data_IF_021276499968
#
_entry.id   IF_021276499968
#
_cell.length_a   1.000
_cell.length_b   1.000
_cell.length_c   1.000
_cell.angle_alpha   90.00
_cell.angle_beta   90.00
_cell.angle_gamma   90.00
#
_symmetry.space_group_name_H-M   'P 1'
#
loop_
_entity.id
_entity.type
_entity.pdbx_description
1 polymer ?
#
# COMPACT_ATOMS: atom_id res chain seq x y z
N UNK A 1 -12.78 -7.58 -46.08
CA UNK A 1 -13.97 -8.69 -44.98
C UNK A 1 -12.75 -10.23 -45.01
N UNK A 2 -12.38 -10.64 -44.00
CA UNK A 2 -11.80 -11.43 -44.36
C UNK A 2 -12.82 -13.02 -43.88
N UNK A 3 -12.27 -13.64 -45.07
CA UNK A 3 -13.77 -15.23 -44.92
C UNK A 3 -12.99 -16.53 -44.46
N UNK A 4 -13.33 -16.49 -43.50
CA UNK A 4 -13.11 -17.59 -42.67
C UNK A 4 -13.53 -19.03 -44.04
N UNK A 5 -12.34 -20.20 -44.01
CA UNK A 5 -12.62 -21.20 -44.42
C UNK A 5 -13.92 -22.51 -44.15
N UNK A 6 -14.77 -23.14 -45.46
CA UNK A 6 -15.40 -23.99 -44.28
C UNK A 6 -15.28 -24.76 -43.68
N UNK A 7 -16.28 -24.75 -42.53
CA UNK A 7 -15.65 -26.05 -41.45
C UNK A 7 -14.58 -25.08 -40.12
N UNK A 8 -14.20 -24.11 -40.58
CA UNK A 8 -13.11 -23.50 -39.33
C UNK A 8 -14.02 -23.04 -37.99
N UNK A 9 -13.20 -24.08 -37.24
CA UNK A 9 -13.64 -24.15 -35.76
C UNK A 9 -13.02 -23.23 -34.81
N UNK A 10 -13.98 -21.95 -34.46
CA UNK A 10 -12.99 -21.14 -33.37
C UNK A 10 -12.87 -22.25 -32.05
N UNK A 11 -12.04 -21.85 -31.61
CA UNK A 11 -11.38 -22.03 -29.83
C UNK A 11 -11.92 -22.22 -29.11
N UNK A 12 -12.59 -22.77 -28.37
CA UNK A 12 -12.97 -23.21 -27.00
C UNK A 12 -13.12 -21.98 -26.50
N UNK A 13 -12.09 -20.96 -25.99
CA UNK A 13 -12.29 -19.58 -25.51
C UNK A 13 -13.42 -18.33 -26.36
N UNK A 14 -13.69 -18.70 -26.92
CA UNK A 14 -14.61 -18.24 -27.92
C UNK A 14 -14.23 -17.16 -28.53
N UNK A 15 -13.00 -16.80 -28.48
CA UNK A 15 -12.37 -15.71 -29.62
C UNK A 15 -11.93 -16.25 -30.69
N UNK A 16 -12.72 -14.93 -31.55
CA UNK A 16 -12.46 -15.13 -32.93
C UNK A 16 -10.99 -14.93 -33.44
N UNK A 17 -10.02 -16.27 -34.08
CA UNK A 17 -8.84 -15.82 -34.27
C UNK A 17 -8.95 -16.40 -35.87
N UNK A 18 -7.95 -15.43 -36.72
CA UNK A 18 -8.08 -15.95 -38.15
C UNK A 18 -7.05 -16.96 -38.52
N UNK A 19 -7.51 -17.65 -39.91
CA UNK A 19 -6.77 -18.53 -40.11
C UNK A 19 -4.95 -18.37 -40.11
N UNK A 20 -4.58 -17.41 -40.25
CA UNK A 20 -3.23 -16.78 -40.55
C UNK A 20 -2.75 -16.97 -39.02
N UNK A 21 -3.80 -16.80 -37.60
CA UNK A 21 -2.99 -17.04 -36.72
C UNK A 21 -3.18 -18.65 -35.99
N UNK A 22 -3.65 -19.01 -36.85
CA UNK A 22 -3.52 -20.82 -36.86
C UNK A 22 -2.08 -21.32 -37.39
N UNK A 23 -1.81 -20.88 -38.46
CA UNK A 23 -0.75 -20.98 -39.33
C UNK A 23 0.88 -20.66 -38.27
N UNK A 24 -0.08 -19.76 -37.55
CA UNK A 24 1.87 -18.78 -36.94
C UNK A 24 1.96 -19.92 -35.52
N UNK A 25 0.68 -20.03 -34.78
CA UNK A 25 0.62 -21.26 -33.92
C UNK A 25 1.31 -22.54 -34.45
N UNK A 26 1.51 -23.06 -35.01
CA UNK A 26 2.11 -24.24 -36.13
C UNK A 26 3.22 -24.01 -36.37
N UNK A 27 3.89 -22.82 -36.44
CA UNK A 27 4.68 -22.78 -36.58
C UNK A 27 6.48 -23.02 -36.17
N UNK A 28 5.69 -23.69 -34.92
CA UNK A 28 6.37 -24.22 -33.68
C UNK A 28 7.03 -22.76 -32.69
N UNK A 29 6.38 -22.04 -33.10
CA UNK A 29 6.94 -20.72 -31.73
C UNK A 29 6.82 -21.72 -30.25
N UNK A 30 7.56 -21.13 -29.38
CA UNK A 30 7.31 -21.21 -28.09
C UNK A 30 5.65 -20.59 -27.31
N UNK A 31 5.43 -21.67 -26.89
CA UNK A 31 4.14 -20.94 -25.87
C UNK A 31 3.70 -19.62 -25.44
N UNK A 32 5.12 -18.85 -24.71
CA UNK A 32 5.17 -17.90 -24.39
C UNK A 32 5.64 -16.52 -25.55
N UNK A 33 6.26 -16.90 -26.82
CA UNK A 33 6.01 -15.94 -27.47
C UNK A 33 4.84 -15.72 -28.56
N UNK A 34 4.05 -16.94 -28.38
CA UNK A 34 2.94 -16.63 -28.64
C UNK A 34 1.92 -15.70 -28.31
N UNK A 35 1.66 -16.06 -26.89
CA UNK A 35 0.96 -15.12 -25.84
C UNK A 35 1.89 -13.78 -25.95
N UNK A 36 2.67 -13.93 -26.04
CA UNK A 36 3.38 -12.07 -26.40
C UNK A 36 2.94 -11.53 -27.03
N UNK A 37 3.42 -12.12 -28.71
CA UNK A 37 3.25 -11.49 -29.97
C UNK A 37 2.07 -11.47 -30.69
N UNK A 38 1.44 -12.64 -30.53
CA UNK A 38 0.19 -12.77 -31.24
C UNK A 38 -1.25 -12.50 -30.25
N UNK A 39 -1.32 -13.30 -28.62
CA UNK A 39 -2.00 -13.10 -27.97
C UNK A 39 -2.07 -11.46 -27.18
N UNK A 40 -1.01 -10.66 -27.29
CA UNK A 40 -1.21 -9.39 -26.39
C UNK A 40 -1.08 -10.42 -25.04
N UNK A 41 -0.46 -11.53 -24.70
CA UNK A 41 -0.93 -11.79 -23.00
C UNK A 41 0.25 -11.66 -22.18
N UNK A 42 0.67 -10.58 -21.78
CA UNK A 42 1.50 -10.45 -20.93
C UNK A 42 1.82 -11.33 -19.75
N UNK A 43 0.27 -11.88 -19.62
CA UNK A 43 0.69 -13.28 -18.35
C UNK A 43 1.44 -14.54 -18.62
N UNK A 44 1.25 -14.61 -19.94
CA UNK A 44 1.69 -15.77 -20.56
C UNK A 44 3.46 -15.36 -21.22
N UNK A 45 3.55 -14.37 -21.62
CA UNK A 45 4.61 -14.15 -22.16
C UNK A 45 5.97 -14.27 -21.34
N UNK A 46 5.88 -14.91 -19.75
CA UNK A 46 6.92 -15.80 -19.15
C UNK A 46 7.70 -14.14 -19.36
N UNK A 47 7.78 -12.92 -19.00
CA UNK A 47 7.97 -11.55 -18.41
C UNK A 47 7.24 -10.95 -17.26
N UNK A 48 6.62 -11.71 -16.97
CA UNK A 48 5.81 -11.28 -15.35
C UNK A 48 6.62 -10.90 -13.94
N UNK A 49 6.71 -9.45 -13.48
CA UNK A 49 7.39 -9.48 -12.36
C UNK A 49 6.55 -10.59 -10.73
N UNK A 50 5.63 -10.22 -11.09
CA UNK A 50 4.86 -11.03 -10.03
C UNK A 50 4.89 -13.04 -10.81
N UNK A 51 5.12 -13.87 -10.06
CA UNK A 51 4.94 -15.37 -10.66
C UNK A 51 3.21 -15.06 -10.54
N UNK A 52 2.65 -15.48 -11.23
CA UNK A 52 1.28 -15.80 -12.07
C UNK A 52 0.29 -16.90 -10.97
N UNK A 53 1.66 -18.34 -10.78
CA UNK A 53 0.86 -19.18 -9.44
C UNK A 53 0.86 -18.99 -8.17
N UNK A 54 1.85 -17.70 -7.88
CA UNK A 54 1.96 -17.11 -6.48
C UNK A 54 0.78 -16.01 -6.62
N UNK A 55 0.33 -15.32 -7.49
CA UNK A 55 -0.81 -14.62 -7.34
C UNK A 55 -1.87 -15.13 -7.24
N UNK A 56 -2.46 -16.17 -8.01
CA UNK A 56 -3.70 -17.65 -7.61
C UNK A 56 -3.72 -17.83 -6.25
N UNK A 57 -2.72 -18.16 -5.74
CA UNK A 57 -2.86 -18.64 -4.03
C UNK A 57 -2.65 -17.35 -3.48
N UNK A 58 -2.78 -15.93 -3.63
CA UNK A 58 -2.66 -14.92 -2.78
C UNK A 58 -4.56 -14.56 -2.92
N UNK A 59 -4.70 -14.96 -4.14
CA UNK A 59 -6.20 -14.84 -4.61
C UNK A 59 -6.71 -15.61 -3.53
N UNK A 60 -6.66 -16.59 -2.84
CA UNK A 60 -7.57 -17.60 -2.16
C UNK A 60 -7.31 -16.62 -0.54
N UNK A 61 -6.28 -16.08 -0.49
CA UNK A 61 -6.58 -15.03 1.27
C UNK A 61 -6.94 -14.03 0.30
N UNK A 62 -7.66 -13.50 -0.39
CA UNK A 62 -8.39 -12.17 -0.60
C UNK A 62 -9.87 -12.39 0.12
N UNK A 63 -10.64 -11.09 0.26
CA UNK A 63 -12.11 -11.40 0.77
C UNK A 63 -12.85 -9.84 0.48
N UNK A 64 -13.97 -9.52 0.27
CA UNK A 64 -14.55 -8.72 0.40
C UNK A 64 -14.65 -7.77 1.36
N UNK A 65 -14.45 -6.44 1.22
CA UNK A 65 -14.30 -5.56 2.97
C UNK A 65 -15.19 -5.75 3.42
N UNK A 66 -15.16 -5.57 4.84
CA UNK A 66 -16.12 -6.12 6.64
C UNK A 66 -16.96 -4.67 6.32
N UNK A 67 -16.70 -3.57 5.80
CA UNK A 67 -17.54 -2.45 6.10
C UNK A 67 -16.99 -1.22 4.12
N UNK A 68 -17.58 -0.73 4.32
CA UNK A 68 -17.33 0.34 2.96
C UNK A 68 -17.76 1.92 3.76
N UNK A 69 -17.34 2.82 3.45
CA UNK A 69 -17.67 4.27 3.44
C UNK A 69 -16.52 5.27 3.64
N UNK A 70 -16.79 5.93 4.56
CA UNK A 70 -15.79 7.73 4.03
C UNK A 70 -15.48 7.64 5.84
N UNK A 71 -14.06 8.35 5.57
CA UNK A 71 -13.98 9.00 7.07
C UNK A 71 -14.64 10.11 7.50
N UNK A 72 -14.93 10.64 8.27
CA UNK A 72 -15.31 12.10 8.68
C UNK A 72 -14.52 12.83 9.65
N UNK A 73 -14.10 14.40 9.56
CA UNK A 73 -13.50 14.63 10.53
C UNK A 73 -13.48 16.16 10.65
N UNK A 74 -13.13 16.72 11.75
CA UNK A 74 -13.10 18.48 12.09
C UNK A 74 -12.18 18.50 11.07
N UNK A 75 -12.03 20.03 11.46
CA UNK A 75 -10.72 20.90 10.33
C UNK A 75 -9.46 20.44 11.15
N UNK A 76 -9.49 20.16 12.65
CA UNK A 76 -8.40 20.10 13.63
C UNK A 76 -7.81 18.34 13.53
N UNK A 77 -8.56 17.65 12.92
CA UNK A 77 -8.62 15.95 13.29
C UNK A 77 -8.55 15.66 14.65
N UNK A 78 -9.28 16.06 15.40
CA UNK A 78 -9.73 16.13 16.83
C UNK A 78 -11.05 14.86 16.48
N UNK A 79 -11.54 15.05 15.87
CA UNK A 79 -12.63 14.33 16.06
C UNK A 79 -12.80 13.46 14.67
N UNK A 80 -12.13 11.99 14.67
CA UNK A 80 -12.50 11.31 13.76
C UNK A 80 -13.24 10.09 13.78
N UNK A 81 -13.98 10.40 12.68
CA UNK A 81 -15.16 9.11 12.71
C UNK A 81 -15.58 8.13 11.36
N UNK A 82 -15.99 6.74 11.47
CA UNK A 82 -16.18 6.30 10.25
C UNK A 82 -17.84 6.35 10.25
N UNK A 83 -17.95 6.77 8.69
CA UNK A 83 -19.56 7.01 8.28
C UNK A 83 -19.61 5.78 7.19
N UNK A 84 -20.23 4.51 7.42
CA UNK A 84 -20.93 3.58 6.36
C UNK A 84 -21.09 3.92 5.59
N UNK A 85 -20.91 3.31 3.99
CA UNK A 85 -21.80 4.22 2.83
C UNK A 85 -22.02 2.92 1.82
N UNK A 86 -22.74 2.54 0.91
CA UNK A 86 -22.25 1.23 0.03
C UNK A 86 -21.60 2.01 -1.29
N UNK A 87 -20.85 1.78 -1.53
CA UNK A 87 -19.50 2.28 -2.54
C UNK A 87 -18.79 3.19 -2.17
N UNK A 88 -18.67 3.40 -1.11
CA UNK A 88 -17.75 4.71 -0.51
C UNK A 88 -16.14 4.26 -0.93
N UNK A 89 -15.33 5.11 -0.97
CA UNK A 89 -14.02 5.20 -1.21
C UNK A 89 -13.28 4.14 -0.38
N UNK A 90 -13.43 4.49 1.03
CA UNK A 90 -12.49 3.92 1.73
C UNK A 90 -13.10 2.25 1.86
N UNK A 91 -12.65 1.01 2.09
CA UNK A 91 -12.75 -0.03 2.04
C UNK A 91 -12.22 -0.89 3.75
N UNK A 92 -12.59 -1.37 4.80
CA UNK A 92 -12.42 -2.24 6.03
C UNK A 92 -12.55 -3.91 5.61
N UNK A 93 -11.53 -3.75 6.25
CA UNK A 93 -11.11 -5.52 6.15
C UNK A 93 -10.75 -5.71 7.99
N UNK A 94 -11.09 -5.33 8.65
CA UNK A 94 -10.97 -4.90 9.99
C UNK A 94 -12.21 -4.53 10.56
N UNK A 95 -12.58 -5.26 12.23
CA UNK A 95 -13.92 -4.91 12.56
C UNK A 95 -13.09 -3.57 13.60
N UNK A 96 -14.46 -2.72 13.37
CA UNK A 96 -14.46 -1.33 14.68
C UNK A 96 -14.69 -1.74 15.68
N UNK A 97 -14.54 -1.29 17.03
CA UNK A 97 -14.95 -1.43 18.52
C UNK A 97 -16.43 -0.78 18.74
N UNK A 98 -16.66 -1.06 19.86
CA UNK A 98 -17.88 -0.29 19.96
C UNK A 98 -17.97 1.03 19.72
N UNK A 99 -17.24 2.13 19.85
CA UNK A 99 -17.64 3.16 19.69
C UNK A 99 -16.87 4.10 18.14
N UNK A 100 -16.59 2.75 17.67
CA UNK A 100 -16.77 2.72 15.83
C UNK A 100 -15.17 3.12 15.40
N UNK A 101 -14.22 2.46 15.79
CA UNK A 101 -12.64 2.83 16.04
C UNK A 101 -12.14 1.54 15.44
N UNK A 102 -10.73 1.93 14.54
CA UNK A 102 -9.67 0.49 14.96
C UNK A 102 -9.49 -0.14 16.00
N UNK A 103 -8.80 -0.93 16.37
CA UNK A 103 -7.71 -1.82 17.33
C UNK A 103 -6.95 -0.62 18.05
N UNK A 104 -6.99 -0.64 19.22
CA UNK A 104 -5.92 0.34 19.93
C UNK A 104 -4.50 -0.16 19.88
N UNK A 105 -4.60 -1.73 20.26
CA UNK A 105 -3.78 -3.01 20.22
C UNK A 105 -2.51 -2.77 19.59
N UNK A 106 -3.21 -1.88 18.44
CA UNK A 106 -2.08 -2.45 16.87
C UNK A 106 -1.59 -1.14 16.68
N UNK A 107 -0.37 -1.18 15.94
CA UNK A 107 0.29 0.05 15.07
C UNK A 107 -0.32 0.04 13.84
N UNK A 108 -0.11 1.17 13.09
CA UNK A 108 -0.69 1.23 11.90
C UNK A 108 0.20 1.66 11.17
N UNK A 109 0.51 1.63 9.64
CA UNK A 109 0.80 2.47 8.54
C UNK A 109 0.33 2.44 7.59
N UNK A 110 0.56 3.21 6.44
CA UNK A 110 -0.21 3.86 5.59
C UNK A 110 0.99 4.09 4.35
N UNK A 111 0.79 3.16 3.76
CA UNK A 111 1.16 3.69 2.04
C UNK A 111 0.01 4.47 0.93
N UNK A 112 0.64 5.87 0.23
CA UNK A 112 0.01 6.47 -0.44
C UNK A 112 0.75 6.89 -1.74
N UNK A 113 0.09 5.93 -3.32
CA UNK A 113 0.22 6.60 -4.08
C UNK A 113 -0.66 7.74 -5.00
N UNK A 114 -0.09 8.36 -5.38
CA UNK A 114 -0.94 10.13 -5.51
C UNK A 114 -1.06 10.32 -7.01
N UNK A 115 -2.42 9.83 -7.72
CA UNK A 115 -2.43 10.76 -8.63
C UNK A 115 -2.90 12.34 -8.97
N UNK A 116 -2.88 12.58 -10.46
CA UNK A 116 -3.46 13.91 -10.33
C UNK A 116 -4.73 14.61 -9.49
N UNK A 117 -5.36 13.63 -9.55
CA UNK A 117 -7.02 13.73 -9.33
C UNK A 117 -8.03 14.32 -10.26
N UNK A 118 -6.84 14.56 -11.81
CA UNK A 118 -7.88 15.06 -12.97
C UNK A 118 -9.00 13.82 -13.11
N UNK A 119 -10.14 14.04 -13.38
CA UNK A 119 -11.61 12.76 -13.71
C UNK A 119 -10.86 13.42 -15.40
N UNK A 120 -10.76 11.80 -16.05
CA UNK A 120 -10.77 11.57 -17.53
C UNK A 120 -10.69 10.28 -18.00
N UNK A 121 -10.63 9.80 -19.47
CA UNK A 121 -10.75 8.33 -19.27
C UNK A 121 -9.28 8.08 -19.42
N UNK A 122 -8.28 8.80 -18.97
CA UNK A 122 -6.84 8.37 -18.28
C UNK A 122 -6.82 8.66 -17.23
N UNK A 123 -7.77 8.95 -16.42
CA UNK A 123 -7.18 9.08 -14.92
C UNK A 123 -7.12 7.74 -13.90
N UNK A 124 -6.25 7.98 -13.33
CA UNK A 124 -5.44 6.95 -12.59
C UNK A 124 -6.06 7.41 -11.12
N UNK A 125 -5.84 6.06 -10.07
CA UNK A 125 -6.51 6.09 -8.69
C UNK A 125 -5.23 6.71 -7.96
N UNK A 126 -5.99 7.78 -7.17
CA UNK A 126 -5.09 7.97 -5.68
C UNK A 126 -5.23 6.66 -4.79
N UNK A 127 -4.48 6.29 -4.39
CA UNK A 127 -4.50 5.09 -3.21
C UNK A 127 -4.23 5.34 -1.74
N UNK A 128 -4.65 5.16 -0.79
CA UNK A 128 -3.83 4.72 0.19
C UNK A 128 -3.95 3.69 1.07
N UNK A 129 -3.41 2.62 1.39
CA UNK A 129 -3.31 1.82 1.50
C UNK A 129 -2.96 1.50 3.26
N UNK A 130 -3.29 0.59 4.27
CA UNK A 130 -3.79 0.76 5.57
C UNK A 130 -3.05 -0.84 5.91
N UNK A 131 -2.11 -1.18 7.01
CA UNK A 131 -1.47 -2.00 7.16
C UNK A 131 -1.58 -2.20 8.52
N UNK A 132 -1.77 -3.73 9.37
CA UNK A 132 -1.25 -3.21 10.83
C UNK A 132 0.21 -3.95 10.62
N UNK A 133 0.27 -3.14 11.33
CA UNK A 133 1.98 -3.42 11.56
C UNK A 133 2.55 -4.72 12.96
N UNK A 134 1.70 -5.29 13.17
CA UNK A 134 1.61 -6.32 14.03
C UNK A 134 1.72 -7.67 13.44
N UNK A 135 0.37 -7.58 12.40
CA UNK A 135 0.07 -8.73 11.46
C UNK A 135 0.28 -8.71 10.19
N UNK A 136 0.99 -7.50 10.17
CA UNK A 136 1.07 -7.45 8.36
C UNK A 136 -0.19 -7.14 7.24
N UNK A 137 -1.14 -7.68 7.99
CA UNK A 137 -2.27 -7.64 7.15
C UNK A 137 -3.20 -6.18 7.01
N UNK A 138 -3.10 -6.09 5.39
CA UNK A 138 -3.66 -5.10 4.91
C UNK A 138 -5.53 -4.75 5.24
N UNK A 139 -5.63 -3.99 6.14
CA UNK A 139 -7.18 -3.85 7.10
C UNK A 139 -7.46 -2.36 6.36
N UNK A 140 -6.94 -1.47 5.83
CA UNK A 140 -7.89 -0.40 4.62
C UNK A 140 -7.43 -0.19 3.19
N UNK A 141 -8.44 0.34 2.71
CA UNK A 141 -7.97 0.41 1.02
C UNK A 141 -8.93 1.93 0.97
N UNK A 142 -8.05 3.01 0.63
CA UNK A 142 -8.52 3.98 -0.10
C UNK A 142 -8.41 4.37 -1.30
N UNK A 143 -9.56 4.45 -1.99
CA UNK A 143 -9.62 4.41 -3.66
C UNK A 143 -10.24 6.01 -3.93
N UNK A 144 -9.53 6.29 -4.93
CA UNK A 144 -10.07 7.03 -5.65
C UNK A 144 -9.21 7.73 -6.92
N UNK A 145 -10.24 8.00 -8.04
CA UNK A 145 -9.73 8.40 -9.57
C UNK A 145 -9.89 10.31 -9.33
N UNK A 146 -10.64 10.61 -8.57
CA UNK A 146 -11.09 12.67 -8.16
C UNK A 146 -10.79 12.89 -7.88
N UNK A 147 -9.85 12.39 -6.87
CA UNK A 147 -9.59 12.99 -5.69
C UNK A 147 -7.98 14.00 -5.91
N UNK A 148 -7.81 14.63 -5.51
CA UNK A 148 -6.35 16.15 -5.99
C UNK A 148 -5.41 15.58 -4.81
N UNK A 149 -4.26 16.25 -5.07
CA UNK A 149 -3.46 16.07 -4.19
C UNK A 149 -3.67 16.22 -3.02
N UNK A 150 -4.26 17.83 -2.74
CA UNK A 150 -3.80 18.49 -1.82
C UNK A 150 -5.01 17.57 -0.88
N UNK A 151 -6.65 17.52 -1.56
CA UNK A 151 -7.55 16.87 -0.52
C UNK A 151 -7.12 15.53 -0.61
N UNK A 152 -6.15 14.36 -0.83
CA UNK A 152 -5.78 13.44 -0.79
C UNK A 152 -5.17 13.29 0.98
N UNK A 153 -4.02 14.40 0.67
CA UNK A 153 -3.30 14.59 1.76
C UNK A 153 -4.48 14.51 3.33
N UNK A 154 -5.71 15.41 2.93
CA UNK A 154 -6.38 15.62 4.16
C UNK A 154 -6.63 14.24 4.68
N UNK A 155 -7.63 13.77 3.79
CA UNK A 155 -7.80 12.13 3.74
C UNK A 155 -6.89 11.36 4.56
N UNK A 156 -5.47 11.58 3.90
CA UNK A 156 -4.67 10.45 4.14
C UNK A 156 -4.16 10.81 5.98
N UNK A 157 -3.98 12.27 6.69
CA UNK A 157 -4.02 12.47 8.02
C UNK A 157 -5.20 12.19 8.73
N UNK A 158 -6.93 12.09 7.83
CA UNK A 158 -7.53 12.10 9.07
C UNK A 158 -7.80 10.40 9.46
N UNK A 159 -7.16 9.33 7.67
CA UNK A 159 -6.92 7.93 8.43
C UNK A 159 -5.67 7.76 9.18
N UNK A 160 -4.46 8.39 9.20
CA UNK A 160 -3.87 8.58 10.30
C UNK A 160 -4.44 8.40 11.80
N UNK A 161 -5.11 9.64 11.61
CA UNK A 161 -5.80 9.51 13.13
C UNK A 161 -6.91 8.82 13.15
N UNK A 162 -7.88 8.36 12.49
CA UNK A 162 -8.64 7.18 12.40
C UNK A 162 -7.50 5.32 13.00
N UNK A 163 -6.52 5.33 12.54
CA UNK A 163 -6.09 4.13 12.55
C UNK A 163 -4.86 4.55 13.50
N UNK A 164 -4.56 5.41 14.63
CA UNK A 164 -3.84 5.37 15.41
C UNK A 164 -2.85 4.82 16.44
N UNK A 165 -4.26 3.37 16.58
CA UNK A 165 -3.25 2.47 16.98
C UNK A 165 -2.96 2.56 18.23
N UNK A 166 -1.83 2.02 18.98
CA UNK A 166 -1.35 2.78 20.42
C UNK A 166 -0.56 4.06 20.57
N UNK A 167 -0.39 5.07 19.67
CA UNK A 167 0.16 6.23 19.28
C UNK A 167 -0.35 6.90 19.82
N UNK A 168 -0.17 8.12 19.90
CA UNK A 168 -1.01 9.21 20.10
C UNK A 168 -0.45 10.26 18.98
N UNK A 169 0.30 9.56 18.50
CA UNK A 169 0.85 10.65 16.70
C UNK A 169 -0.03 10.26 15.44
N UNK A 170 -0.52 8.85 15.53
CA UNK A 170 -1.28 8.42 14.50
C UNK A 170 -0.43 7.55 13.65
N UNK A 171 -1.04 6.94 12.80
CA UNK A 171 -0.58 6.15 11.78
C UNK A 171 1.19 6.63 11.16
N UNK A 172 1.85 5.47 11.03
CA UNK A 172 2.88 5.59 10.29
C UNK A 172 3.05 5.95 8.91
N UNK A 173 3.17 7.40 8.27
CA UNK A 173 2.60 7.61 6.76
C UNK A 173 3.82 7.78 5.83
N UNK A 174 3.76 7.07 4.77
CA UNK A 174 4.87 7.02 3.72
C UNK A 174 4.04 7.35 2.37
N UNK A 175 4.45 8.32 1.34
CA UNK A 175 3.79 8.17 -0.27
C UNK A 175 5.34 8.09 -1.21
N UNK A 176 4.59 8.30 -2.09
CA UNK A 176 5.38 8.38 -3.45
C UNK A 176 5.54 9.82 -3.69
N UNK A 177 6.90 10.34 -3.61
CA UNK A 177 7.11 12.03 -3.87
C UNK A 177 7.40 12.62 -5.22
N UNK A 178 6.83 11.67 -6.15
CA UNK A 178 7.32 12.21 -7.46
C UNK A 178 5.96 12.78 -8.10
N UNK A 179 6.06 13.51 -8.86
CA UNK A 179 4.95 14.46 -9.74
C UNK A 179 4.02 15.00 -8.28
N UNK A 180 2.63 14.52 -8.33
CA UNK A 180 1.69 15.10 -7.65
C UNK A 180 2.42 14.91 -6.30
N UNK A 181 3.20 14.08 -5.56
CA UNK A 181 3.62 13.86 -4.79
C UNK A 181 3.77 15.09 -3.71
N UNK A 182 4.81 16.21 -4.64
CA UNK A 182 4.86 17.22 -4.04
C UNK A 182 3.58 18.23 -3.43
N UNK A 183 2.96 18.29 -3.84
CA UNK A 183 1.67 19.25 -3.63
C UNK A 183 1.18 18.28 -2.42
N UNK A 184 0.78 16.74 -2.28
CA UNK A 184 0.53 15.81 -1.33
C UNK A 184 1.60 15.97 0.15
N UNK A 185 2.69 15.94 -0.39
CA UNK A 185 3.68 16.70 0.59
C UNK A 185 3.77 17.87 1.50
N UNK A 186 3.56 19.01 0.43
CA UNK A 186 3.39 20.05 0.78
C UNK A 186 1.71 20.49 2.34
N UNK A 187 1.04 20.04 1.66
CA UNK A 187 0.11 19.68 2.72
C UNK A 187 0.41 19.24 3.67
N UNK A 188 0.56 18.00 4.14
CA UNK A 188 0.59 16.88 4.69
C UNK A 188 1.53 17.50 5.64
N UNK A 189 2.91 18.34 5.85
CA UNK A 189 4.10 18.74 6.30
C UNK A 189 3.79 19.92 6.61
N UNK A 190 3.05 21.11 5.84
CA UNK A 190 2.91 22.47 5.96
C UNK A 190 1.87 22.65 6.49
N UNK A 191 0.33 22.38 5.94
CA UNK A 191 -0.95 22.51 6.01
C UNK A 191 -1.30 21.84 7.51
N UNK A 192 -1.30 20.36 7.74
CA UNK A 192 -1.89 19.84 8.50
C UNK A 192 -0.28 19.14 9.59
N UNK A 193 0.94 19.27 9.53
CA UNK A 193 1.60 19.67 10.61
C UNK A 193 1.86 17.87 10.54
N UNK A 194 1.76 17.30 10.03
CA UNK A 194 1.14 15.61 10.46
C UNK A 194 3.50 15.50 10.54
N UNK A 195 3.46 14.85 11.66
CA UNK A 195 5.05 14.56 11.84
C UNK A 195 5.62 13.01 11.87
N UNK A 196 4.57 11.74 12.24
CA UNK A 196 4.40 10.71 11.69
C UNK A 196 5.06 10.13 10.61
N UNK A 197 6.04 10.51 9.81
CA UNK A 197 6.22 10.19 8.22
C UNK A 197 7.33 9.80 8.51
N UNK A 198 7.59 8.95 7.36
CA UNK A 198 8.84 8.26 6.56
C UNK A 198 9.93 9.54 5.65
N UNK A 199 11.18 9.48 6.17
CA UNK A 199 12.13 10.22 5.71
C UNK A 199 12.80 9.10 4.72
N UNK A 200 13.42 9.39 3.62
CA UNK A 200 14.60 8.59 2.89
C UNK A 200 15.46 8.68 3.75
N UNK A 201 16.09 7.11 3.33
CA UNK A 201 17.65 6.46 4.30
C UNK A 201 18.23 6.66 2.27
N UNK A 202 19.51 7.11 2.53
CA UNK A 202 20.78 6.87 1.66
C UNK A 202 20.69 5.18 1.76
N UNK A 203 20.54 4.17 0.94
CA UNK A 203 20.75 2.84 0.84
C UNK A 203 22.33 2.91 -0.23
N UNK A 204 22.57 3.61 -0.05
CA UNK A 204 24.31 3.40 -0.58
C UNK A 204 24.97 3.62 0.70
N UNK A 205 24.94 3.89 1.93
CA UNK A 205 25.72 3.81 2.92
C UNK A 205 25.60 3.03 4.29
N UNK A 206 26.00 2.20 4.62
CA UNK A 206 25.83 1.35 5.57
C UNK A 206 25.24 1.73 7.29
N UNK A 207 25.91 3.34 7.35
CA UNK A 207 24.70 3.98 8.10
C UNK A 207 23.83 4.42 8.08
N UNK A 208 22.74 4.19 7.07
CA UNK A 208 21.45 4.11 6.77
C UNK A 208 21.22 5.48 7.32
N UNK A 209 21.85 6.75 6.72
CA UNK A 209 21.46 8.15 7.20
C UNK A 209 19.96 8.62 6.81
N UNK A 210 19.18 9.24 7.92
CA UNK A 210 18.41 9.79 7.27
C UNK A 210 18.32 11.14 6.51
N UNK A 211 17.61 11.16 5.24
CA UNK A 211 17.69 12.12 4.55
C UNK A 211 16.87 13.48 5.45
N UNK A 212 17.04 14.86 4.89
CA UNK A 212 15.56 15.20 5.65
C UNK A 212 14.62 15.67 4.39
N UNK A 213 14.50 14.84 3.56
CA UNK A 213 13.54 14.66 2.50
C UNK A 213 12.34 13.92 3.48
N UNK A 214 11.55 14.32 3.10
CA UNK A 214 10.27 13.02 3.54
C UNK A 214 9.55 12.38 2.42
N UNK A 215 8.90 11.49 2.47
CA UNK A 215 8.48 10.87 1.56
C UNK A 215 9.41 9.65 0.94
N UNK A 216 8.86 8.78 -0.13
CA UNK A 216 10.02 7.91 -0.93
C UNK A 216 9.76 8.58 -2.27
N UNK A 217 10.94 8.46 -2.94
CA UNK A 217 11.33 9.13 -4.25
C UNK A 217 11.79 7.95 -5.26
N UNK A 218 10.64 7.58 -5.97
CA UNK A 218 10.64 6.75 -7.22
C UNK A 218 11.91 6.76 -8.31
N UNK A 219 12.75 6.21 -8.65
CA UNK A 219 13.13 5.66 -9.53
C UNK A 219 13.50 4.40 -10.02
N UNK A 220 13.86 4.24 -11.18
CA UNK A 220 13.85 2.76 -11.79
C UNK A 220 14.16 1.51 -10.60
N UNK A 221 15.55 1.96 -10.43
CA UNK A 221 16.42 1.42 -9.42
C UNK A 221 15.31 1.11 -8.01
N UNK A 222 15.00 2.44 -7.32
CA UNK A 222 14.09 2.17 -5.81
C UNK A 222 12.98 1.71 -6.09
N UNK A 223 12.39 1.61 -7.56
CA UNK A 223 11.33 1.04 -7.70
C UNK A 223 11.32 -0.57 -7.96
N UNK A 224 12.17 -0.89 -8.33
CA UNK A 224 12.77 -2.02 -8.55
C UNK A 224 12.93 -2.71 -6.84
N UNK A 225 13.29 -2.21 -6.23
CA UNK A 225 13.91 -2.47 -4.63
C UNK A 225 12.48 -2.74 -3.93
N UNK A 226 11.73 -1.64 -4.15
CA UNK A 226 10.17 -1.22 -3.53
C UNK A 226 9.46 -2.82 -4.00
N UNK A 227 8.79 -3.03 -5.20
CA UNK A 227 8.30 -3.86 -5.82
C UNK A 227 9.04 -5.39 -5.06
N UNK A 228 10.06 -5.67 -5.60
CA UNK A 228 10.82 -6.85 -4.99
C UNK A 228 10.88 -6.96 -3.51
N UNK A 229 10.16 -6.21 -2.78
CA UNK A 229 10.54 -6.17 -1.35
C UNK A 229 8.92 -6.31 -0.50
N UNK A 230 8.44 -5.71 -1.73
CA UNK A 230 6.88 -6.44 -1.45
C UNK A 230 6.17 -7.84 -2.00
N UNK A 231 7.16 -8.21 -3.16
CA UNK A 231 6.80 -9.47 -3.55
C UNK A 231 7.33 -10.37 -2.52
N UNK A 232 8.43 -10.28 -1.88
CA UNK A 232 8.98 -10.83 -0.95
C UNK A 232 8.01 -10.98 0.34
N UNK A 233 7.37 -9.86 0.93
CA UNK A 233 6.37 -9.38 1.58
C UNK A 233 5.14 -10.30 1.37
N UNK A 234 4.63 -10.69 0.37
CA UNK A 234 3.48 -11.70 -0.22
C UNK A 234 3.76 -12.87 0.14
N UNK A 235 4.78 -13.45 -0.37
CA UNK A 235 5.44 -14.62 -0.55
C UNK A 235 5.59 -15.64 0.90
N UNK A 236 6.16 -14.59 1.83
CA UNK A 236 6.59 -14.79 3.10
C UNK A 236 5.29 -14.57 3.75
N UNK A 237 4.20 -13.85 3.26
CA UNK A 237 3.09 -13.95 4.29
C UNK A 237 3.82 -12.70 5.23
N UNK A 238 4.60 -12.17 5.54
CA UNK A 238 4.64 -10.60 6.19
C UNK A 238 3.81 -9.71 5.63
N UNK A 239 3.38 -9.74 4.28
CA UNK A 239 2.45 -8.76 4.21
C UNK A 239 0.98 -9.55 3.07
N UNK A 240 0.26 -9.48 3.69
CA UNK A 240 -1.54 -10.12 3.96
C UNK A 240 -1.98 -9.38 2.76
N UNK A 241 -2.26 -9.13 1.82
CA UNK A 241 -3.16 -8.56 1.11
C UNK A 241 -4.56 -9.33 1.26
N UNK A 242 -5.62 -8.53 1.29
CA UNK A 242 -6.69 -8.77 1.29
C UNK A 242 -7.76 -8.36 0.05
N UNK A 243 -7.23 -7.36 -0.58
CA UNK A 243 -7.83 -6.20 -2.02
C UNK A 243 -7.86 -7.60 -2.86
N UNK A 244 -8.60 -7.95 -4.04
CA UNK A 244 -8.53 -8.84 -5.11
C UNK A 244 -8.39 -7.69 -6.04
N UNK A 245 -8.55 -6.33 -6.13
CA UNK A 245 -8.07 -5.56 -6.80
C UNK A 245 -6.41 -5.21 -6.99
N UNK A 246 -5.59 -5.25 -5.89
CA UNK A 246 -4.51 -4.80 -5.74
C UNK A 246 -3.44 -6.84 -6.14
N UNK A 247 -4.14 -7.23 -5.82
CA UNK A 247 -3.41 -8.51 -6.26
C UNK A 247 -3.67 -8.99 -7.86
N UNK A 248 -4.78 -8.98 -8.25
CA UNK A 248 -4.88 -8.47 -9.78
C UNK A 248 -3.70 -7.66 -10.48
N UNK A 249 -3.99 -6.59 -9.70
CA UNK A 249 -2.69 -5.20 -10.48
C UNK A 249 -1.51 -5.89 -10.49
N UNK A 250 -1.21 -6.47 -9.17
CA UNK A 250 0.14 -7.40 -9.47
C UNK A 250 0.26 -8.33 -10.92
N UNK A 251 -0.30 -8.36 -11.44
CA UNK A 251 -0.50 -9.07 -12.70
C UNK A 251 -0.05 -8.69 -13.88
N UNK A 252 -0.05 -7.69 -13.87
CA UNK A 252 -0.09 -6.46 -14.89
C UNK A 252 1.70 -5.94 -14.96
N UNK A 253 2.26 -5.68 -13.58
CA UNK A 253 3.50 -5.69 -13.70
C UNK A 253 4.56 -6.90 -14.36
N UNK A 254 5.30 -6.40 -15.88
CA UNK A 254 6.26 -6.81 -16.35
C UNK A 254 7.99 -6.31 -16.73
N UNK A 255 8.52 -7.23 -16.81
CA UNK A 255 9.96 -6.80 -17.16
C UNK A 255 9.81 -6.09 -18.46
N UNK A 256 10.22 -4.80 -19.06
CA UNK A 256 10.31 -4.14 -20.12
C UNK A 256 11.83 -4.62 -20.36
N UNK A 257 12.87 -4.52 -19.17
CA UNK A 257 14.58 -4.55 -19.77
C UNK A 257 14.66 -5.26 -18.36
N UNK A 258 16.44 -5.61 -18.06
CA UNK A 258 16.91 -6.79 -16.85
C UNK A 258 16.06 -5.95 -15.31
N UNK A 259 16.59 -4.15 -15.66
CA UNK A 259 16.48 -3.66 -14.15
C UNK A 259 15.44 -2.79 -14.49
N UNK A 260 13.91 -2.89 -15.73
CA UNK A 260 13.17 -1.98 -15.96
C UNK A 260 12.12 -2.67 -15.24
N UNK A 261 11.07 -2.17 -14.50
CA UNK A 261 9.60 -2.76 -14.48
C UNK A 261 8.88 -1.88 -14.79
N UNK A 262 7.76 -2.10 -15.88
CA UNK A 262 6.36 -1.20 -15.88
C UNK A 262 5.22 -2.08 -15.29
N UNK A 263 4.15 -1.61 -15.46
CA UNK A 263 2.95 -1.28 -15.14
C UNK A 263 2.25 -1.52 -16.66
N UNK A 264 1.94 -2.28 -17.36
CA UNK A 264 1.42 -3.11 -18.72
C UNK A 264 -0.11 -2.20 -18.79
N UNK A 265 -0.69 -0.68 -18.91
CA UNK A 265 -1.64 -0.09 -18.89
C UNK A 265 -2.92 -1.09 -19.76
N UNK A 266 -3.64 -1.53 -19.03
CA UNK A 266 -5.03 -2.58 -19.53
C UNK A 266 -6.48 -1.73 -19.69
N UNK A 267 -7.05 -1.73 -21.10
CA UNK A 267 -7.73 -0.92 -21.15
C UNK A 267 -9.34 -1.85 -20.99
N UNK A 268 -9.86 -1.24 -20.52
CA UNK A 268 -11.37 -2.08 -20.47
C UNK A 268 -11.46 -2.85 -19.42
N UNK A 269 -10.63 -3.16 -18.61
CA UNK A 269 -11.08 -3.34 -17.12
C UNK A 269 -12.03 -2.30 -16.58
N UNK A 270 -13.17 -2.63 -16.24
CA UNK A 270 -14.40 -1.80 -15.24
C UNK A 270 -13.44 -1.75 -13.60
N UNK A 271 -12.39 -0.35 -13.20
CA UNK A 271 -12.14 -0.02 -12.02
C UNK A 271 -13.47 -0.39 -10.82
N UNK A 272 -13.60 -0.40 -9.97
CA UNK A 272 -14.50 -0.14 -9.23
C UNK A 272 -14.84 1.18 -8.77
N UNK A 273 -13.71 2.28 -8.84
CA UNK A 273 -13.83 3.54 -8.76
C UNK A 273 -14.42 4.23 -9.66
N UNK A 274 -14.16 4.03 -11.24
CA UNK A 274 -14.02 4.43 -12.04
C UNK A 274 -13.31 5.00 -12.85
N UNK A 275 -12.23 5.14 -12.52
CA UNK A 275 -11.02 4.92 -13.13
C UNK A 275 -10.77 4.47 -14.57
N UNK A 276 -10.30 5.00 -15.23
CA UNK A 276 -10.21 4.82 -16.93
C UNK A 276 -9.45 3.73 -17.37
N UNK A 277 -8.04 4.34 -15.96
CA UNK A 277 -6.60 3.45 -16.91
C UNK A 277 -6.40 2.82 -15.72
N UNK A 278 -6.24 1.42 -15.26
CA UNK A 278 -5.25 0.99 -14.06
C UNK A 278 -3.56 1.04 -14.43
N UNK A 279 -3.28 1.69 -13.67
CA UNK A 279 -1.69 2.19 -13.61
C UNK A 279 -0.61 1.32 -12.73
N UNK A 280 -1.39 0.41 -11.97
CA UNK A 280 -0.78 -0.10 -10.88
C UNK A 280 -1.18 0.31 -9.48
N UNK A 281 -1.47 1.75 -9.64
CA UNK A 281 -1.08 2.07 -8.24
C UNK A 281 -1.73 1.72 -6.86
N UNK A 282 -2.53 0.72 -6.70
CA UNK A 282 -3.07 -0.02 -5.21
C UNK A 282 -1.68 -0.77 -5.18
N UNK A 283 -1.06 -1.66 -5.99
CA UNK A 283 0.67 -2.13 -5.55
C UNK A 283 1.41 -1.62 -5.66
N UNK A 284 1.76 0.32 -5.96
CA UNK A 284 2.64 0.90 -5.07
C UNK A 284 2.10 0.92 -3.92
N UNK A 285 0.99 1.64 -3.50
CA UNK A 285 0.46 2.40 -2.20
C UNK A 285 1.10 0.93 -0.90
N UNK A 286 0.16 -0.07 -1.48
CA UNK A 286 1.12 -1.50 -0.87
C UNK A 286 2.33 -1.98 -0.50
N UNK A 287 2.59 -1.38 -1.56
CA UNK A 287 4.47 -1.84 -1.88
C UNK A 287 5.15 -1.11 -0.92
N UNK A 288 4.30 0.41 -0.65
CA UNK A 288 4.51 1.79 0.60
C UNK A 288 4.95 0.81 1.49
N UNK A 289 3.54 0.47 1.66
CA UNK A 289 3.05 0.00 3.19
C UNK A 289 3.52 -0.84 3.62
N UNK A 290 4.13 -1.53 3.10
CA UNK A 290 4.88 -2.62 3.21
C UNK A 290 6.16 -2.63 3.85
N UNK A 291 7.04 -1.45 2.79
CA UNK A 291 8.07 -1.18 3.04
C UNK A 291 8.46 -0.10 4.78
N UNK A 292 6.83 -0.05 5.14
CA UNK A 292 6.64 0.76 6.38
C UNK A 292 7.21 -0.52 7.83
N UNK A 293 6.35 -2.02 7.48
CA UNK A 293 6.95 -3.04 8.17
C UNK A 293 8.31 -3.03 8.71
N UNK A 294 9.51 -2.54 7.64
CA UNK A 294 10.74 -2.77 8.03
C UNK A 294 11.49 -1.47 8.66
N UNK A 295 10.82 -0.36 7.96
CA UNK A 295 11.13 0.72 8.18
C UNK A 295 10.61 1.68 9.59
N UNK A 296 9.95 1.06 10.16
CA UNK A 296 8.75 1.77 11.04
C UNK A 296 9.95 2.45 12.05
N UNK A 297 9.86 3.81 12.78
CA UNK A 297 10.37 4.42 13.97
C UNK A 297 10.32 3.08 14.46
N UNK A 298 11.20 2.32 15.39
CA UNK A 298 10.88 1.28 16.30
C UNK A 298 10.70 2.57 18.08
N UNK A 299 9.36 2.85 18.03
CA UNK A 299 9.18 3.39 18.99
C UNK A 299 10.15 2.99 20.24
N UNK A 300 11.27 3.45 20.75
CA UNK A 300 12.08 3.07 21.82
C UNK A 300 10.81 3.57 22.86
N UNK A 301 10.00 2.39 23.30
CA UNK A 301 9.89 3.23 24.59
C UNK A 301 10.89 3.15 25.59
N UNK A 302 10.87 4.47 26.06
CA UNK A 302 11.74 4.57 26.89
C UNK A 302 11.08 4.08 27.86
N UNK A 303 11.80 2.82 28.11
CA UNK A 303 11.43 2.20 29.60
C UNK A 303 11.62 3.66 30.57
N UNK A 304 10.58 4.22 30.71
CA UNK A 304 10.65 5.00 32.27
C UNK A 304 11.87 4.12 33.15
N UNK A 305 12.48 4.58 33.03
CA UNK A 305 13.68 4.51 34.08
C UNK A 305 12.80 4.38 35.32
N UNK A 306 12.60 3.40 35.85
CA UNK A 306 11.72 3.72 37.16
C UNK A 306 12.54 4.89 37.74
N UNK A 307 12.10 5.56 38.24
CA UNK A 307 12.85 7.03 38.33
C UNK A 307 13.81 6.76 39.49
N UNK A 308 15.17 6.10 38.64
CA UNK A 308 16.50 5.73 39.37
C UNK A 308 15.95 6.16 41.32
N UNK A 309 15.64 5.56 41.71
CA UNK A 309 15.42 6.55 43.09
C UNK A 309 16.09 7.70 43.87
N UNK A 310 16.66 8.62 43.07
CA UNK A 310 16.85 9.73 43.47
C UNK A 310 16.80 9.34 45.16
N UNK A 311 17.75 9.96 45.52
CA UNK A 311 17.75 9.64 47.23
C UNK A 311 16.68 10.95 47.94
N UNK A 312 15.87 9.72 48.39
CA UNK A 312 14.86 10.69 49.04
C UNK A 312 14.92 12.17 49.54
N UNK A 313 14.36 13.26 49.37
CA UNK A 313 14.98 14.82 49.73
C UNK A 313 15.10 14.39 50.81
N UNK A 314 16.08 15.22 51.33
CA UNK A 314 16.72 15.16 53.08
C UNK A 314 15.10 15.76 54.35
N UNK A 315 15.14 14.45 55.06
CA UNK A 315 14.33 15.12 56.30
C UNK A 315 13.16 14.55 55.54
N UNK A 316 12.77 13.77 54.75
CA UNK A 316 11.69 13.35 53.97
C UNK A 316 11.10 11.89 54.82
N UNK A 317 9.96 11.78 54.91
CA UNK A 317 9.01 10.17 55.63
C UNK A 317 10.10 8.96 54.86
N UNK A 318 10.18 9.13 53.31
CA UNK A 318 10.70 7.98 52.95
C UNK A 318 12.39 7.91 52.72
N UNK A 319 13.02 8.64 53.14
CA UNK A 319 14.70 9.09 53.78
C UNK A 319 14.76 8.46 54.75
N UNK A 320 13.67 8.60 55.28
CA UNK A 320 13.66 7.74 57.14
C UNK A 320 13.19 6.58 57.40
N UNK A 321 12.79 5.99 56.37
CA UNK A 321 12.06 4.74 56.30
C UNK A 321 13.10 3.96 55.25
N UNK A 322 13.74 4.13 54.68
CA UNK A 322 15.12 3.77 54.35
C UNK A 322 16.29 3.20 54.88
N UNK A 323 16.77 4.70 55.77
CA UNK A 323 17.45 4.48 57.23
C UNK A 323 16.98 3.81 58.03
N UNK A 324 16.02 3.44 58.61
CA UNK A 324 15.25 2.37 59.15
C UNK A 324 15.61 1.02 58.52
N UNK A 325 15.44 0.59 57.31
CA UNK A 325 15.04 -0.71 56.75
C UNK A 325 17.19 -1.03 56.79
N UNK A 326 17.80 0.35 56.43
CA UNK A 326 19.19 -0.03 56.76
C UNK A 326 19.71 -0.47 58.20
N UNK A 327 19.46 0.10 59.02
CA UNK A 327 19.73 -0.35 60.41
C UNK A 327 19.12 -1.99 60.89
N UNK A 328 18.25 -2.69 60.18
CA UNK A 328 17.72 -3.44 60.29
C UNK A 328 18.59 -5.02 59.63
N UNK A 329 19.06 -4.71 58.94
CA UNK A 329 19.86 -5.70 57.94
C UNK A 329 21.35 -5.54 58.63
#
# INVERSE_FOLDING_TARGET
EYHFPPGYRFTLDQKYRSPWYDRECKRGLPKHLIAQELDIDFGGSGRTFFDPGELKQLEGGCRNPVLTGAVSFDEGFQEVSFIESKGGPLRLWCNLDPIGLPSREEDYAIGADIATGLAGKSASNSVLSVVSLVTGEKVAEYASHDTPPTELARQAVALCKFFRGRTTFGAFLIWEDNGPGASFRKAVMEEYEYTNVYYRRSEEHALKVKSKSPGWYSTEKTKLILLTEYGIGLRTGKFLNRSFEAVRECGFYVYVDSNKIEHVKVRGTMDPTGAGENHGDRVIADALACRALKDRPTLKLEETKAASMSNPPPGSYAQRRRERDLEKR
#
